data_IF_110281822065
#
_entry.id   IF_110281822065
#
_cell.length_a   1.000
_cell.length_b   1.000
_cell.length_c   1.000
_cell.angle_alpha   90.00
_cell.angle_beta   90.00
_cell.angle_gamma   90.00
#
_symmetry.space_group_name_H-M   'P 1'
#
loop_
_entity.id
_entity.type
_entity.pdbx_description
1 polymer ?
#
# COMPACT_ATOMS: atom_id res chain seq x y z
N UNK A 1 -19.85 9.97 12.89
CA UNK A 1 -20.36 10.56 11.28
C UNK A 1 -21.31 11.39 11.10
N UNK A 2 -22.16 11.67 12.41
CA UNK A 2 -23.08 12.41 12.60
C UNK A 2 -22.51 14.20 12.17
N UNK A 3 -21.43 14.22 12.80
CA UNK A 3 -20.96 15.84 12.67
C UNK A 3 -20.17 15.89 11.17
N UNK A 4 -20.06 15.02 10.41
CA UNK A 4 -20.15 15.21 8.83
C UNK A 4 -20.64 15.92 8.03
N UNK A 5 -20.52 17.68 7.08
CA UNK A 5 -21.44 18.02 6.70
C UNK A 5 -21.78 17.04 5.28
N UNK A 6 -20.77 16.70 4.51
CA UNK A 6 -20.89 16.25 3.35
C UNK A 6 -20.57 14.14 3.01
N UNK A 7 -21.22 13.65 2.26
CA UNK A 7 -21.11 12.41 1.90
C UNK A 7 -20.29 11.78 2.26
N UNK A 8 -18.92 12.21 1.40
CA UNK A 8 -17.87 11.52 0.85
C UNK A 8 -16.93 11.95 2.51
N UNK A 9 -17.32 12.83 2.90
CA UNK A 9 -16.53 12.61 4.79
C UNK A 9 -17.18 11.89 5.75
N UNK A 10 -18.27 11.76 5.50
CA UNK A 10 -19.56 10.63 6.48
C UNK A 10 -18.70 9.97 5.89
N UNK A 11 -18.77 8.61 4.55
CA UNK A 11 -17.91 7.49 3.83
C UNK A 11 -16.53 7.46 4.49
N UNK A 12 -15.82 8.34 4.45
CA UNK A 12 -14.85 8.90 5.17
C UNK A 12 -14.78 8.21 6.65
N UNK A 13 -15.20 8.82 7.25
CA UNK A 13 -15.29 8.72 8.88
C UNK A 13 -15.91 7.53 9.15
N UNK A 14 -16.42 6.75 8.11
CA UNK A 14 -16.96 5.61 8.42
C UNK A 14 -16.06 4.36 8.26
N UNK A 15 -15.26 4.67 7.26
CA UNK A 15 -13.71 3.77 6.62
C UNK A 15 -12.81 3.87 7.89
N UNK A 16 -12.32 5.27 7.92
CA UNK A 16 -11.36 5.53 8.82
C UNK A 16 -11.49 4.80 10.73
N UNK A 17 -13.12 5.00 10.71
CA UNK A 17 -13.50 4.28 12.24
C UNK A 17 -13.38 2.62 12.15
N UNK A 18 -13.54 1.88 10.81
CA UNK A 18 -13.50 0.60 10.35
C UNK A 18 -12.02 0.50 10.60
N UNK A 19 -11.08 1.21 9.92
CA UNK A 19 -9.69 1.07 9.93
C UNK A 19 -9.07 0.93 11.00
N UNK A 20 -9.20 1.84 12.05
CA UNK A 20 -8.96 2.24 13.35
C UNK A 20 -8.98 1.47 14.47
N UNK A 21 -10.73 1.25 14.80
CA UNK A 21 -11.13 0.47 15.81
C UNK A 21 -11.72 -0.75 15.48
N UNK A 22 -11.15 -1.36 14.46
CA UNK A 22 -11.36 -2.67 14.27
C UNK A 22 -9.81 -3.26 13.79
N UNK A 23 -9.16 -4.23 14.52
CA UNK A 23 -8.01 -4.92 14.30
C UNK A 23 -8.23 -6.00 13.02
N UNK A 24 -7.31 -5.72 11.87
CA UNK A 24 -7.32 -6.60 11.09
C UNK A 24 -6.40 -8.15 11.50
N UNK A 25 -7.11 -8.97 11.19
CA UNK A 25 -6.89 -10.60 11.77
C UNK A 25 -7.22 -11.25 10.37
N UNK A 26 -5.91 -11.49 9.44
CA UNK A 26 -5.92 -12.85 8.16
C UNK A 26 -6.57 -14.32 8.24
N UNK A 27 -7.40 -14.27 8.11
CA UNK A 27 -8.09 -15.41 7.83
C UNK A 27 -8.39 -16.46 6.81
N UNK A 28 -8.50 -15.59 5.58
CA UNK A 28 -8.19 -15.51 4.22
C UNK A 28 -9.45 -16.05 3.25
N UNK A 29 -9.75 -16.04 2.11
CA UNK A 29 -10.85 -16.37 1.63
C UNK A 29 -10.80 -17.85 1.16
N UNK A 30 -9.83 -18.21 1.13
CA UNK A 30 -9.11 -19.98 0.64
C UNK A 30 -9.25 -20.94 1.44
N UNK A 31 -9.37 -20.76 2.97
CA UNK A 31 -9.66 -21.68 3.80
C UNK A 31 -11.14 -22.10 4.27
N UNK A 32 -11.90 -22.02 3.50
CA UNK A 32 -13.41 -22.64 3.19
C UNK A 32 -14.53 -21.89 4.00
N UNK A 33 -14.09 -20.77 4.25
CA UNK A 33 -14.80 -19.61 5.06
C UNK A 33 -15.40 -18.60 3.89
N UNK A 34 -16.27 -18.56 3.15
CA UNK A 34 -16.84 -17.46 2.60
C UNK A 34 -17.73 -16.56 3.32
N UNK A 35 -18.26 -17.37 4.06
CA UNK A 35 -19.53 -16.34 5.01
C UNK A 35 -18.57 -15.34 5.94
N UNK A 36 -19.17 -14.28 6.02
CA UNK A 36 -18.49 -13.21 6.86
C UNK A 36 -18.83 -13.53 8.56
N UNK A 37 -18.14 -12.69 9.33
CA UNK A 37 -18.70 -12.44 10.48
C UNK A 37 -19.87 -11.30 10.60
N UNK A 38 -20.74 -11.45 11.28
CA UNK A 38 -21.50 -10.22 11.20
C UNK A 38 -21.21 -8.68 11.29
N UNK A 39 -21.43 -7.77 11.16
CA UNK A 39 -21.09 -6.24 10.84
C UNK A 39 -21.23 -6.41 13.01
N UNK A 40 -22.68 -6.73 13.71
CA UNK A 40 -22.17 -6.14 15.02
C UNK A 40 -21.04 -7.26 15.53
N UNK A 41 -20.81 -8.40 15.39
CA UNK A 41 -19.86 -9.26 15.84
C UNK A 41 -18.45 -8.74 15.63
N UNK A 42 -18.56 -8.24 14.59
CA UNK A 42 -17.14 -7.42 14.24
C UNK A 42 -16.66 -6.27 14.56
N UNK A 43 -17.99 -5.49 14.91
CA UNK A 43 -17.99 -4.31 16.20
C UNK A 43 -17.67 -4.81 17.42
N UNK A 44 -18.50 -5.69 17.87
CA UNK A 44 -18.80 -6.26 19.42
C UNK A 44 -17.45 -6.54 19.76
N UNK A 45 -16.11 -7.33 18.91
CA UNK A 45 -15.27 -8.38 19.32
C UNK A 45 -14.04 -7.37 19.01
N UNK A 46 -14.21 -6.02 17.95
CA UNK A 46 -12.80 -5.24 17.84
C UNK A 46 -11.87 -5.94 17.01
N UNK A 47 -12.61 -7.19 15.78
CA UNK A 47 -11.31 -8.06 14.93
C UNK A 47 -12.35 -8.60 14.15
N UNK A 48 -11.77 -7.96 12.88
CA UNK A 48 -12.65 -9.26 11.82
C UNK A 48 -11.34 -9.63 10.86
N UNK A 49 -11.39 -10.47 9.88
CA UNK A 49 -10.90 -10.53 8.49
C UNK A 49 -11.13 -9.42 7.44
N UNK A 50 -11.03 -9.41 5.82
CA UNK A 50 -11.40 -8.58 4.93
C UNK A 50 -13.31 -8.70 4.81
N UNK A 51 -13.69 -10.40 4.86
CA UNK A 51 -14.55 -10.13 4.79
C UNK A 51 -15.83 -9.66 5.93
N UNK A 52 -15.06 -9.61 7.39
CA UNK A 52 -16.43 -9.39 8.79
C UNK A 52 -16.36 -7.36 8.51
N UNK A 53 -14.63 -7.10 8.18
CA UNK A 53 -14.66 -5.74 8.06
C UNK A 53 -15.11 -4.90 7.04
N UNK A 54 -15.64 -5.65 5.76
CA UNK A 54 -16.46 -5.30 4.74
C UNK A 54 -18.04 -5.43 5.09
N UNK A 55 -18.37 -6.31 5.86
CA UNK A 55 -19.51 -6.40 6.11
C UNK A 55 -20.20 -5.43 7.06
N UNK A 56 -19.30 -4.93 8.12
CA UNK A 56 -19.75 -4.14 8.84
C UNK A 56 -18.78 -2.23 7.85
N UNK A 57 -18.39 -2.22 7.56
CA UNK A 57 -18.19 -1.15 6.79
C UNK A 57 -19.56 -1.03 5.87
N UNK A 58 -20.08 -1.74 4.93
CA UNK A 58 -21.23 -1.80 4.28
C UNK A 58 -22.87 -1.45 4.92
N UNK A 59 -22.74 -1.83 6.59
CA UNK A 59 -24.03 -1.54 7.18
C UNK A 59 -23.86 0.18 7.95
N UNK A 60 -22.41 0.45 7.97
CA UNK A 60 -22.26 1.70 8.51
C UNK A 60 -22.72 2.70 6.94
N UNK A 61 -22.21 2.50 6.10
CA UNK A 61 -22.68 3.12 4.49
C UNK A 61 -24.33 3.21 4.02
N UNK A 62 -24.87 2.04 4.59
CA UNK A 62 -26.02 1.94 4.86
C UNK A 62 -27.00 2.78 5.53
N UNK A 63 -26.87 2.71 7.15
CA UNK A 63 -26.97 3.80 8.11
C UNK A 63 -27.01 4.90 7.30
N UNK A 64 -26.00 5.78 6.59
CA UNK A 64 -25.67 6.35 5.84
C UNK A 64 -26.25 7.23 4.51
N UNK A 65 -26.92 6.36 4.38
CA UNK A 65 -27.75 6.17 2.75
C UNK A 65 -26.66 6.22 1.69
N UNK A 66 -25.97 5.53 1.64
CA UNK A 66 -24.79 5.55 0.66
C UNK A 66 -24.74 4.42 -0.12
N UNK A 67 -24.85 4.45 -1.23
CA UNK A 67 -24.80 3.27 -2.07
C UNK A 67 -23.45 2.59 -1.94
N UNK A 68 -23.50 1.45 -1.66
CA UNK A 68 -22.32 0.68 -1.46
C UNK A 68 -22.22 -0.75 -2.17
N UNK A 69 -21.76 -1.49 -2.38
CA UNK A 69 -21.31 -3.27 -2.63
C UNK A 69 -20.14 -4.28 -2.33
N UNK A 70 -19.87 -4.95 -1.73
CA UNK A 70 -19.26 -5.70 -1.70
C UNK A 70 -18.01 -6.49 -2.90
N UNK A 71 -16.98 -5.83 -3.73
CA UNK A 71 -16.60 -6.62 -4.25
C UNK A 71 -15.38 -7.57 -3.93
N UNK A 72 -15.17 -8.71 -4.68
CA UNK A 72 -13.89 -9.60 -4.59
C UNK A 72 -13.11 -9.42 -5.93
N UNK A 73 -11.70 -9.27 -5.25
CA UNK A 73 -10.38 -9.05 -6.11
C UNK A 73 -9.38 -9.66 -5.95
N UNK A 74 -8.30 -10.41 -6.74
CA UNK A 74 -7.52 -10.83 -6.28
C UNK A 74 -6.12 -9.61 -6.31
N UNK A 75 -5.83 -10.11 -4.72
CA UNK A 75 -4.65 -8.93 -4.22
C UNK A 75 -2.99 -9.46 -4.29
N UNK A 76 -2.98 -10.80 -5.18
CA UNK A 76 -2.19 -11.52 -5.27
C UNK A 76 -1.66 -10.98 -6.67
N UNK A 77 -2.29 -10.16 -7.30
CA UNK A 77 -2.18 -9.95 -8.88
C UNK A 77 -2.21 -10.62 -9.98
N UNK A 78 -2.51 -12.11 -9.77
CA UNK A 78 -3.01 -12.97 -10.66
C UNK A 78 -4.21 -12.81 -11.13
N UNK A 79 -4.97 -11.65 -11.80
CA UNK A 79 -5.98 -11.54 -12.19
C UNK A 79 -6.19 -11.56 -14.17
N UNK A 80 -4.86 -11.39 -14.14
CA UNK A 80 -4.72 -11.37 -15.85
C UNK A 80 -5.49 -12.34 -16.03
N UNK A 81 -5.97 -12.20 -17.15
CA UNK A 81 -6.84 -13.46 -17.96
C UNK A 81 -7.95 -14.37 -17.04
N UNK A 82 -8.32 -13.50 -16.12
CA UNK A 82 -9.11 -13.92 -15.15
C UNK A 82 -11.17 -14.09 -16.22
N UNK A 83 -10.69 -13.64 -16.95
CA UNK A 83 -12.08 -13.62 -17.59
C UNK A 83 -11.92 -15.11 -18.90
N UNK A 84 -10.69 -15.58 -18.89
CA UNK A 84 -10.82 -16.57 -20.16
C UNK A 84 -10.60 -17.93 -19.28
N UNK A 85 -10.54 -17.65 -18.14
CA UNK A 85 -11.02 -19.10 -17.19
C UNK A 85 -11.88 -19.61 -16.80
N UNK A 86 -11.81 -20.84 -16.74
CA UNK A 86 -13.92 -21.54 -15.79
C UNK A 86 -13.59 -20.77 -14.32
N UNK A 87 -14.71 -20.21 -13.89
CA UNK A 87 -15.60 -19.90 -12.87
C UNK A 87 -14.67 -20.70 -11.55
N UNK A 88 -13.61 -19.44 -10.94
CA UNK A 88 -13.62 -20.43 -9.52
C UNK A 88 -13.01 -19.55 -8.74
N UNK A 89 -14.48 -19.64 -7.14
CA UNK A 89 -14.04 -18.65 -5.99
C UNK A 89 -12.81 -18.53 -5.22
N UNK A 90 -11.83 -19.19 -5.29
CA UNK A 90 -10.14 -19.66 -4.82
C UNK A 90 -9.43 -18.53 -5.72
N UNK A 91 -10.02 -17.93 -6.60
CA UNK A 91 -8.94 -17.26 -7.91
C UNK A 91 -9.40 -15.65 -7.10
N UNK A 92 -10.15 -15.52 -6.05
CA UNK A 92 -10.16 -14.13 -5.11
C UNK A 92 -9.65 -14.54 -3.80
N UNK A 93 -8.86 -13.58 -3.63
CA UNK A 93 -8.61 -13.87 -2.19
C UNK A 93 -8.22 -12.63 -1.37
N UNK A 94 -9.30 -11.55 -1.86
CA UNK A 94 -9.63 -10.49 -1.06
C UNK A 94 -10.72 -9.49 -0.91
N UNK A 95 -11.51 -8.93 -0.17
CA UNK A 95 -13.01 -8.01 -0.24
C UNK A 95 -12.74 -6.95 0.00
N UNK A 96 -13.58 -6.00 -0.62
CA UNK A 96 -13.60 -4.60 -0.55
C UNK A 96 -14.72 -3.94 -0.79
N UNK A 97 -15.24 -2.89 -0.43
CA UNK A 97 -16.61 -2.04 -1.01
C UNK A 97 -16.02 -1.04 -1.58
N UNK A 98 -17.11 -1.52 -2.82
CA UNK A 98 -17.24 -0.19 -3.83
C UNK A 98 -18.58 0.57 -3.44
N UNK A 99 -18.48 2.40 -3.38
CA UNK A 99 -19.18 2.52 -2.81
C UNK A 99 -19.39 3.76 -4.04
N UNK A 100 -20.48 4.43 -4.47
CA UNK A 100 -21.03 5.76 -5.44
C UNK A 100 -21.40 7.00 -4.81
N UNK A 101 -20.48 7.89 -4.63
CA UNK A 101 -20.88 8.86 -4.05
C UNK A 101 -20.54 10.37 -4.85
N UNK A 102 -21.66 11.21 -5.09
CA UNK A 102 -21.55 12.61 -6.13
C UNK A 102 -21.36 12.07 -7.52
N UNK A 103 -21.73 10.61 -8.09
CA UNK A 103 -21.67 10.36 -9.24
C UNK A 103 -19.94 9.70 -9.56
N UNK A 104 -19.20 9.71 -8.52
CA UNK A 104 -17.90 9.05 -8.71
C UNK A 104 -18.07 7.62 -7.94
N UNK A 105 -17.08 6.69 -8.28
CA UNK A 105 -17.05 5.53 -7.79
C UNK A 105 -15.80 5.84 -6.93
N UNK A 106 -16.23 4.95 -5.67
CA UNK A 106 -15.27 5.14 -4.80
C UNK A 106 -14.66 3.96 -3.90
N UNK A 107 -13.32 3.04 -4.11
CA UNK A 107 -12.90 1.63 -3.34
C UNK A 107 -12.51 1.74 -1.98
N UNK A 108 -12.93 1.13 -1.24
CA UNK A 108 -13.24 1.47 0.09
C UNK A 108 -12.43 0.05 0.89
N UNK A 109 -11.29 0.17 1.37
CA UNK A 109 -10.76 -1.06 1.83
C UNK A 109 -10.46 -0.63 3.50
N UNK A 110 -11.25 -1.49 3.90
CA UNK A 110 -11.14 -1.45 5.42
C UNK A 110 -9.91 -2.26 6.49
N UNK A 111 -9.17 -3.16 5.75
CA UNK A 111 -7.90 -3.79 6.09
C UNK A 111 -6.84 -2.99 5.83
N UNK A 112 -6.94 -1.69 5.44
CA UNK A 112 -5.68 -0.77 4.94
C UNK A 112 -5.77 -0.03 6.28
N UNK A 113 -4.48 0.46 6.36
CA UNK A 113 -4.20 1.65 7.21
C UNK A 113 -5.19 2.72 7.53
N UNK A 114 -5.74 3.82 8.12
CA UNK A 114 -5.93 4.78 8.54
C UNK A 114 -5.76 6.30 7.63
N UNK A 115 -4.19 5.97 7.37
CA UNK A 115 -3.14 7.15 6.77
C UNK A 115 -3.36 7.22 5.02
N UNK A 116 -4.69 6.42 4.66
CA UNK A 116 -5.03 6.73 3.14
C UNK A 116 -6.11 7.77 3.13
N UNK A 117 -6.04 8.45 2.44
CA UNK A 117 -7.29 10.10 2.50
C UNK A 117 -8.26 8.88 1.39
N UNK A 118 -9.57 8.99 1.59
CA UNK A 118 -10.85 8.36 0.74
C UNK A 118 -10.54 8.73 -0.68
N UNK A 119 -10.34 10.02 -0.66
CA UNK A 119 -10.07 10.70 -1.98
C UNK A 119 -8.58 10.27 -2.89
N UNK A 120 -7.96 9.52 -2.28
CA UNK A 120 -6.46 9.10 -2.94
C UNK A 120 -7.37 8.05 -3.15
N UNK A 121 -7.60 7.51 -4.36
CA UNK A 121 -8.35 6.39 -4.85
C UNK A 121 -6.65 5.80 -5.01
N UNK A 122 -5.96 4.63 -3.91
CA UNK A 122 -5.09 3.42 -4.17
C UNK A 122 -5.16 3.58 -5.90
N UNK A 123 -3.88 3.28 -6.49
CA UNK A 123 -4.25 2.63 -7.47
C UNK A 123 -4.16 1.27 -7.59
N UNK A 124 -5.19 0.57 -7.48
CA UNK A 124 -5.38 -0.69 -7.03
C UNK A 124 -4.84 -1.57 -8.40
N UNK A 125 -4.16 -2.69 -8.13
CA UNK A 125 -3.17 -3.58 -8.77
C UNK A 125 -4.32 -4.59 -9.64
N UNK A 126 -6.06 -4.18 -9.43
CA UNK A 126 -6.53 -5.00 -9.85
C UNK A 126 -7.75 -4.72 -11.59
N UNK A 127 -7.21 -5.75 -11.91
CA UNK A 127 -7.71 -5.67 -13.44
C UNK A 127 -9.13 -6.10 -13.64
N UNK A 128 -9.39 -7.01 -12.99
CA UNK A 128 -11.12 -7.70 -12.37
C UNK A 128 -11.77 -7.74 -11.22
N UNK A 129 -12.66 -7.38 -11.27
CA UNK A 129 -13.52 -6.99 -10.16
C UNK A 129 -14.65 -7.91 -10.02
N UNK A 130 -15.52 -8.79 -9.37
CA UNK A 130 -16.38 -9.95 -9.21
C UNK A 130 -17.60 -8.83 -7.75
N UNK A 131 -18.14 -7.97 -8.25
CA UNK A 131 -19.54 -7.52 -7.42
C UNK A 131 -20.38 -8.52 -6.83
N UNK A 132 -20.74 -8.11 -5.67
CA UNK A 132 -21.47 -9.16 -5.02
C UNK A 132 -22.78 -8.47 -5.07
N UNK A 133 -23.54 -8.91 -5.81
CA UNK A 133 -24.96 -8.94 -5.51
C UNK A 133 -26.19 -10.03 -5.45
N UNK A 134 -27.51 -9.64 -5.12
CA UNK A 134 -28.70 -10.38 -4.18
C UNK A 134 -28.90 -11.68 -5.85
N UNK A 135 -28.51 -10.88 -7.06
CA UNK A 135 -29.34 -11.25 -8.04
C UNK A 135 -28.10 -12.60 -9.03
N UNK A 136 -26.73 -12.38 -8.35
CA UNK A 136 -25.63 -12.72 -9.00
C UNK A 136 -25.41 -11.35 -10.20
N UNK A 137 -23.40 -11.61 -10.76
CA UNK A 137 -22.87 -10.43 -11.21
C UNK A 137 -22.21 -10.96 -12.02
N UNK A 138 -21.61 -10.51 -12.75
CA UNK A 138 -20.17 -10.52 -14.43
C UNK A 138 -18.86 -9.93 -13.18
N UNK A 139 -18.15 -11.08 -13.77
CA UNK A 139 -17.03 -10.02 -13.96
C UNK A 139 -16.98 -8.64 -14.69
N UNK A 140 -16.40 -7.97 -13.85
CA UNK A 140 -16.48 -6.45 -14.51
C UNK A 140 -14.77 -6.14 -14.23
N UNK A 141 -13.98 -5.85 -16.28
CA UNK A 141 -13.00 -5.10 -16.10
C UNK A 141 -12.63 -3.45 -15.86
N UNK A 142 -11.86 -3.37 -14.86
CA UNK A 142 -11.24 -2.25 -14.92
C UNK A 142 -10.23 -1.71 -15.27
N UNK A 143 -10.51 -0.57 -15.88
CA UNK A 143 -9.50 0.44 -17.32
C UNK A 143 -8.40 0.78 -16.45
N UNK A 144 -7.44 0.31 -16.31
CA UNK A 144 -6.09 0.19 -15.86
C UNK A 144 -5.14 1.97 -16.27
N UNK A 145 -5.36 2.36 -15.19
CA UNK A 145 -4.83 4.00 -15.65
C UNK A 145 -3.07 3.81 -15.21
N UNK A 146 -1.75 3.46 -15.63
CA UNK A 146 -1.02 4.23 -15.65
C UNK A 146 -0.65 4.91 -14.23
N UNK A 147 -0.07 4.65 -13.41
CA UNK A 147 0.48 5.90 -12.27
C UNK A 147 1.06 6.96 -12.72
N UNK A 148 0.60 7.91 -12.24
CA UNK A 148 0.90 9.38 -12.93
C UNK A 148 2.76 9.64 -12.56
N UNK A 149 2.81 8.45 -11.48
CA UNK A 149 4.23 9.09 -10.71
C UNK A 149 5.00 7.29 -10.71
N UNK A 150 5.92 6.93 -10.69
CA UNK A 150 6.54 5.56 -10.44
C UNK A 150 6.24 5.47 -8.77
N UNK A 151 6.16 4.26 -8.75
CA UNK A 151 5.37 3.50 -7.49
C UNK A 151 6.72 3.66 -6.10
N UNK A 152 8.18 3.65 -6.98
CA UNK A 152 9.33 3.60 -6.52
C UNK A 152 10.40 4.52 -7.08
N UNK A 153 11.19 5.07 -6.47
CA UNK A 153 12.14 6.00 -6.83
C UNK A 153 13.16 6.15 -5.57
N UNK A 154 14.69 5.65 -6.74
CA UNK A 154 15.63 6.12 -5.91
C UNK A 154 16.20 6.93 -6.17
N UNK A 155 16.75 8.26 -5.86
CA UNK A 155 17.37 9.53 -5.88
C UNK A 155 18.71 9.47 -5.39
N UNK A 156 20.04 9.02 -6.06
CA UNK A 156 21.07 9.32 -5.39
C UNK A 156 22.09 11.10 -5.70
N UNK A 157 22.63 11.02 -5.07
CA UNK A 157 23.66 12.27 -4.59
C UNK A 157 24.52 12.23 -4.66
N UNK A 158 25.73 11.96 -4.96
CA UNK A 158 27.11 11.30 -5.25
C UNK A 158 28.11 12.46 -5.28
N UNK A 159 29.00 12.73 -4.44
CA UNK A 159 29.94 13.50 -4.34
C UNK A 159 31.56 13.06 -4.39
N UNK A 160 32.30 13.09 -5.50
CA UNK A 160 33.37 11.83 -6.06
C UNK A 160 34.33 13.31 -6.15
N UNK A 161 34.07 14.56 -5.73
CA UNK A 161 34.66 15.39 -5.84
C UNK A 161 36.68 15.21 -5.04
N UNK A 162 36.55 14.21 -3.96
CA UNK A 162 37.58 14.12 -3.07
C UNK A 162 38.86 13.46 -3.85
N UNK A 163 38.55 12.36 -5.30
CA UNK A 163 39.15 12.12 -5.97
C UNK A 163 38.69 10.45 -6.57
N UNK A 164 39.07 9.63 -7.63
CA UNK A 164 39.24 8.52 -7.33
C UNK A 164 39.64 7.13 -6.52
N UNK A 165 40.35 7.68 -5.87
CA UNK A 165 41.11 6.34 -4.93
C UNK A 165 40.31 6.83 -3.47
N UNK A 166 39.18 7.91 -3.44
CA UNK A 166 38.95 8.38 -2.26
C UNK A 166 37.54 7.85 -1.83
N UNK A 167 36.93 7.19 -1.30
CA UNK A 167 35.20 7.22 -0.50
C UNK A 167 34.52 8.17 -1.49
N UNK A 168 33.31 8.69 -1.87
CA UNK A 168 32.42 9.33 -2.19
C UNK A 168 31.43 9.63 -1.47
N UNK A 169 31.01 10.85 -1.28
CA UNK A 169 29.61 10.84 -0.56
C UNK A 169 28.72 11.03 -0.79
N UNK A 170 27.76 10.44 -0.10
CA UNK A 170 26.39 9.48 -1.30
C UNK A 170 25.83 9.42 -0.08
N UNK A 171 24.35 10.59 -0.86
CA UNK A 171 23.17 10.52 0.06
C UNK A 171 21.88 10.00 -1.19
N UNK A 172 21.36 9.26 -0.41
CA UNK A 172 20.22 8.51 -1.37
C UNK A 172 18.31 8.65 -0.44
N UNK A 173 17.98 8.87 -1.56
CA UNK A 173 16.50 9.23 -1.01
C UNK A 173 15.43 7.86 -1.90
N UNK A 174 15.08 7.26 -1.11
CA UNK A 174 14.11 6.21 -1.54
C UNK A 174 12.48 6.57 -1.01
N UNK A 175 11.86 6.97 -2.20
CA UNK A 175 10.31 7.10 -1.56
C UNK A 175 9.66 5.94 -2.80
N UNK A 176 8.56 4.91 -1.46
CA UNK A 176 7.76 4.30 -2.05
C UNK A 176 6.76 4.71 -2.04
N UNK A 177 5.66 4.51 -2.95
CA UNK A 177 4.52 4.64 -3.07
C UNK A 177 3.54 3.37 -2.66
N UNK A 178 2.09 3.48 -3.08
CA UNK A 178 0.92 2.43 -3.12
C UNK A 178 1.08 1.32 -1.91
N UNK A 179 0.18 0.52 -2.51
CA UNK A 179 0.58 -0.53 -1.12
C UNK A 179 1.83 -0.90 -0.27
N UNK A 180 3.14 -0.99 -1.09
CA UNK A 180 4.35 -0.92 -0.38
C UNK A 180 4.41 -0.11 0.22
N UNK A 181 4.28 1.30 -0.22
CA UNK A 181 4.40 2.26 1.21
C UNK A 181 3.44 2.21 2.48
N UNK A 182 2.70 1.74 2.14
CA UNK A 182 1.59 1.75 3.06
C UNK A 182 1.97 0.25 4.03
N UNK A 183 2.65 -0.66 3.05
CA UNK A 183 3.09 -2.01 4.40
C UNK A 183 4.38 -1.22 5.23
N UNK A 184 5.02 -0.57 4.03
CA UNK A 184 6.13 0.02 5.18
C UNK A 184 5.86 0.99 6.43
N UNK A 185 4.38 2.20 6.31
CA UNK A 185 3.90 2.62 7.12
C UNK A 185 4.06 1.81 8.25
N UNK A 186 2.67 0.55 7.87
CA UNK A 186 2.28 -0.10 9.14
C UNK A 186 3.51 -0.93 10.24
N UNK A 187 4.21 -1.72 9.12
CA UNK A 187 5.71 -2.23 10.17
C UNK A 187 6.30 -1.01 10.51
N UNK A 188 6.88 -0.13 10.20
CA UNK A 188 7.82 0.52 10.87
C UNK A 188 7.22 1.65 11.75
N UNK A 189 5.98 2.10 11.77
CA UNK A 189 5.54 2.77 12.97
C UNK A 189 5.22 1.85 13.85
N UNK A 190 4.89 0.77 13.65
CA UNK A 190 4.66 -0.32 15.36
C UNK A 190 5.97 -0.49 16.19
N UNK A 191 7.16 0.23 15.29
CA UNK A 191 8.94 -0.29 15.95
C UNK A 191 8.59 0.76 17.01
N UNK A 192 9.90 1.16 17.87
CA UNK A 192 10.73 1.87 18.53
C UNK A 192 11.81 2.48 17.64
N UNK A 193 11.66 4.22 17.29
CA UNK A 193 12.46 4.60 16.40
C UNK A 193 14.02 4.09 16.40
N UNK A 194 14.46 3.40 17.64
CA UNK A 194 16.22 2.85 17.27
C UNK A 194 16.26 1.78 16.98
N UNK A 195 14.67 0.58 17.51
CA UNK A 195 14.99 -0.36 16.82
C UNK A 195 15.04 -0.64 14.93
N UNK A 196 13.83 0.54 14.84
CA UNK A 196 13.74 0.53 13.14
C UNK A 196 15.06 1.04 12.39
N UNK A 197 16.18 2.23 12.88
CA UNK A 197 17.25 2.71 12.69
C UNK A 197 17.93 1.55 12.78
N UNK A 198 18.12 0.86 14.14
CA UNK A 198 19.46 -0.27 13.77
C UNK A 198 19.16 -1.39 12.72
N UNK A 199 17.63 -1.97 12.65
CA UNK A 199 17.08 -2.68 11.66
C UNK A 199 17.74 -2.58 9.99
N UNK A 200 17.33 -1.16 10.14
CA UNK A 200 17.34 -0.35 8.35
C UNK A 200 19.11 -0.62 8.29
N UNK A 201 20.23 0.22 9.33
CA UNK A 201 21.10 0.15 9.14
C UNK A 201 21.52 -1.24 8.75
N UNK A 202 21.52 -2.15 9.65
CA UNK A 202 22.11 -3.83 9.16
C UNK A 202 21.71 -4.13 7.99
N UNK A 203 20.56 -3.91 7.30
CA UNK A 203 19.79 -4.33 5.88
C UNK A 203 20.69 -3.42 4.86
N UNK A 204 21.36 -1.76 5.11
CA UNK A 204 21.82 -1.40 4.06
C UNK A 204 23.21 -1.50 4.06
N UNK A 205 23.85 -1.86 5.51
CA UNK A 205 25.69 -2.50 5.47
C UNK A 205 25.75 -3.29 4.00
N UNK A 206 26.26 -3.19 3.15
CA UNK A 206 26.72 -4.21 2.37
C UNK A 206 27.92 -3.43 1.46
N UNK A 207 28.49 -4.43 0.07
CA UNK A 207 29.72 -3.85 -0.18
C UNK A 207 29.61 -2.61 -0.66
N UNK A 208 28.68 -1.96 -1.28
CA UNK A 208 28.38 -0.72 -1.15
C UNK A 208 28.43 0.82 -0.78
N UNK A 209 28.14 0.44 0.70
CA UNK A 209 27.88 1.44 1.64
C UNK A 209 29.65 1.11 2.39
N UNK A 210 30.48 1.69 2.54
CA UNK A 210 31.86 2.00 3.32
C UNK A 210 31.32 2.26 4.90
N UNK A 211 30.14 2.84 5.22
CA UNK A 211 29.52 4.00 6.30
C UNK A 211 28.68 4.21 5.64
N UNK A 212 27.79 4.32 6.86
CA UNK A 212 26.35 5.18 7.22
C UNK A 212 26.23 5.67 8.17
N UNK A 213 26.09 7.09 8.11
CA UNK A 213 26.58 8.06 8.70
C UNK A 213 24.99 8.36 9.49
N UNK A 214 23.81 8.57 8.45
CA UNK A 214 22.84 8.88 9.17
C UNK A 214 21.52 8.25 8.23
N UNK A 215 20.81 7.71 9.14
CA UNK A 215 19.13 7.41 8.53
C UNK A 215 18.18 7.80 9.04
N UNK A 216 17.09 7.99 8.24
CA UNK A 216 16.04 8.82 8.69
C UNK A 216 14.67 7.91 7.87
N UNK A 217 13.67 7.93 8.34
CA UNK A 217 12.99 7.10 7.65
C UNK A 217 11.72 8.33 8.54
N UNK A 218 10.30 8.37 7.13
CA UNK A 218 9.08 9.38 7.62
C UNK A 218 8.01 8.54 6.63
N UNK A 219 7.17 8.89 7.42
CA UNK A 219 5.38 8.77 6.14
C UNK A 219 4.98 10.09 5.73
N UNK A 220 5.24 10.94 4.14
CA UNK A 220 4.21 11.84 4.22
C UNK A 220 3.09 11.49 3.65
N UNK A 221 2.56 11.81 4.72
CA UNK A 221 0.81 11.34 4.57
C UNK A 221 0.06 12.15 3.18
N UNK A 222 0.72 13.08 2.77
CA UNK A 222 0.00 14.09 1.90
C UNK A 222 0.20 13.56 0.25
N UNK A 223 1.80 12.52 0.23
CA UNK A 223 1.87 12.04 -0.75
C UNK A 223 1.89 10.67 -0.72
N UNK A 224 1.15 9.93 0.28
CA UNK A 224 0.77 8.95 0.87
C UNK A 224 1.99 8.02 0.40
N UNK A 225 3.51 8.23 0.82
CA UNK A 225 4.44 7.23 0.51
C UNK A 225 5.35 7.22 1.96
N UNK A 226 6.28 6.13 1.84
CA UNK A 226 6.93 6.21 2.80
C UNK A 226 8.66 6.30 1.95
N UNK A 227 9.71 7.45 2.53
CA UNK A 227 10.23 7.90 2.23
C UNK A 227 11.72 7.38 3.18
N UNK A 228 12.59 7.10 2.94
CA UNK A 228 13.61 6.49 3.71
C UNK A 228 14.86 7.62 2.94
N UNK A 229 15.53 7.79 3.85
CA UNK A 229 17.10 9.13 3.61
C UNK A 229 17.87 8.21 4.41
N UNK A 230 19.55 8.58 3.72
CA UNK A 230 20.54 7.57 3.99
C UNK A 230 21.32 8.49 3.44
N UNK A 231 22.63 8.67 4.40
CA UNK A 231 23.55 9.40 3.73
C UNK A 231 25.03 8.58 4.87
N UNK A 232 26.06 8.91 3.78
CA UNK A 232 27.33 8.13 4.17
C UNK A 232 28.30 7.99 3.50
N UNK A 233 29.58 7.01 3.10
CA UNK A 233 30.10 7.01 2.27
C UNK A 233 30.00 5.64 1.58
N UNK A 234 30.58 5.72 -0.04
CA UNK A 234 30.60 4.69 -0.93
C UNK A 234 31.79 4.21 -0.86
N UNK A 235 32.95 3.11 -1.37
CA UNK A 235 33.63 2.66 -1.70
C UNK A 235 33.38 2.70 -3.46
N UNK A 236 33.77 3.23 -4.35
CA UNK A 236 33.23 3.08 -5.84
C UNK A 236 34.32 2.94 -6.46
N UNK A 237 34.07 1.67 -7.65
CA UNK A 237 34.68 0.80 -8.17
C UNK A 237 34.81 1.27 -9.45
N UNK A 238 35.52 2.17 -9.95
CA UNK A 238 36.02 2.63 -10.74
C UNK A 238 36.23 1.84 -12.27
N UNK A 239 35.54 1.66 -13.58
CA UNK A 239 36.16 1.44 -14.13
C UNK A 239 36.93 2.04 -14.84
N UNK A 240 37.92 1.71 -15.30
CA UNK A 240 39.06 1.96 -16.57
C UNK A 240 39.08 1.69 -18.07
N UNK A 241 38.81 2.65 -18.78
CA UNK A 241 38.99 2.25 -19.85
C UNK A 241 39.93 2.10 -20.82
N UNK A 242 41.08 2.89 -19.80
CA UNK A 242 42.14 2.44 -20.81
C UNK A 242 42.93 4.51 -21.23
N UNK A 243 41.54 4.85 -22.04
CA UNK A 243 41.70 6.12 -22.25
C UNK A 243 41.78 7.72 -21.52
N UNK A 244 41.72 7.00 -20.24
CA UNK A 244 41.63 8.04 -19.04
C UNK A 244 40.11 8.54 -18.43
N UNK A 245 39.33 7.86 -19.48
CA UNK A 245 37.96 7.83 -18.46
C UNK A 245 37.37 6.88 -17.65
N UNK A 246 36.54 7.29 -16.82
CA UNK A 246 36.30 6.50 -15.48
C UNK A 246 35.13 6.13 -15.49
N UNK A 247 34.02 4.99 -15.42
CA UNK A 247 33.11 4.91 -15.07
C UNK A 247 32.51 3.88 -13.84
N UNK A 248 31.11 4.01 -13.95
CA UNK A 248 30.63 3.63 -12.41
C UNK A 248 28.83 3.52 -13.00
N UNK A 249 28.64 1.95 -12.56
CA UNK A 249 27.40 1.73 -12.98
C UNK A 249 26.48 1.96 -11.38
N UNK A 250 25.75 2.80 -11.49
CA UNK A 250 24.73 3.07 -10.74
C UNK A 250 23.99 2.60 -10.18
N UNK A 251 23.35 2.00 -9.02
CA UNK A 251 22.58 1.07 -8.48
C UNK A 251 21.09 1.44 -8.58
N UNK A 252 20.43 0.03 -9.50
CA UNK A 252 19.17 -0.01 -10.27
C UNK A 252 18.66 -0.86 -9.48
#
# INVERSE_FOLDING_TARGET
AANHSGTLEQASAALKLVQRDVRYIYVGLDGGNLSPATAHDTWLHRYGDCKGKTALLLALLAELGIEAEAVLVNNSGADDGLDERLPNPGMFDHVLVRAKIGGATYWLDGTLPPVVPPSSVPVFPYRWVLPLTKHGSSLEHLQWQPARRPDEITLYEIDARAGFDQPARVASTTIVRGIKGLQQQVQFSGLAPNQLLSGLRQQIVGPTWQTVDDVKWRYDQEAAASVLTISGTWKIDWNDDGGGARSVALPG
#
